data_IF_995622451442
#
_entry.id   IF_995622451442
#
_cell.length_a   1.000
_cell.length_b   1.000
_cell.length_c   1.000
_cell.angle_alpha   90.00
_cell.angle_beta   90.00
_cell.angle_gamma   90.00
#
_symmetry.space_group_name_H-M   'P 1'
#
loop_
_entity.id
_entity.type
_entity.pdbx_description
1 polymer ?
#
# COMPACT_ATOMS: atom_id res chain seq x y z
N UNK A 1 -16.30 -1.47 16.05
CA UNK A 1 -17.67 -0.57 15.39
C UNK A 1 -17.57 -2.15 14.59
N UNK A 2 -18.94 -2.75 14.26
CA UNK A 2 -19.39 -4.06 14.03
C UNK A 2 -20.18 -3.57 12.41
N UNK A 3 -19.63 -4.08 11.24
CA UNK A 3 -20.30 -4.05 9.73
C UNK A 3 -20.98 -5.28 9.89
N UNK A 4 -22.36 -5.33 9.13
CA UNK A 4 -22.64 -6.25 8.99
C UNK A 4 -23.34 -6.35 7.35
N UNK A 5 -22.43 -7.62 6.89
CA UNK A 5 -22.57 -7.69 5.51
C UNK A 5 -23.83 -8.59 4.43
N UNK A 6 -24.64 -8.22 4.39
CA UNK A 6 -25.50 -9.23 3.56
C UNK A 6 -25.02 -10.25 3.00
N UNK A 7 -25.56 -11.29 2.27
CA UNK A 7 -24.85 -12.41 1.48
C UNK A 7 -25.06 -11.99 -0.39
N UNK A 8 -24.46 -12.37 -0.85
CA UNK A 8 -24.99 -12.22 -2.60
C UNK A 8 -24.01 -11.63 -3.07
N UNK A 9 -23.64 -11.69 -4.43
CA UNK A 9 -23.12 -11.02 -5.35
C UNK A 9 -23.52 -9.42 -5.35
N UNK A 10 -22.35 -8.73 -6.19
CA UNK A 10 -23.16 -7.07 -6.51
C UNK A 10 -22.38 -6.91 -7.79
N UNK A 11 -23.33 -6.00 -8.14
CA UNK A 11 -23.25 -5.19 -9.53
C UNK A 11 -23.26 -3.91 -9.44
N UNK A 12 -22.85 -3.03 -10.32
CA UNK A 12 -22.80 -1.60 -10.32
C UNK A 12 -21.20 -1.24 -10.84
N UNK A 13 -20.92 0.28 -10.68
CA UNK A 13 -19.80 1.13 -10.55
C UNK A 13 -19.23 1.61 -9.52
N UNK A 14 -18.02 1.72 -9.26
CA UNK A 14 -17.41 2.03 -8.52
C UNK A 14 -16.17 2.51 -8.87
N UNK A 15 -16.19 4.55 -8.08
CA UNK A 15 -14.89 5.21 -8.40
C UNK A 15 -13.64 4.60 -7.37
N UNK A 16 -12.59 4.06 -7.85
CA UNK A 16 -11.77 3.98 -6.71
C UNK A 16 -10.67 5.27 -6.02
N UNK A 17 -10.70 5.60 -4.70
CA UNK A 17 -9.72 6.85 -4.36
C UNK A 17 -8.38 6.46 -4.74
N UNK A 18 -7.64 7.68 -4.32
CA UNK A 18 -6.59 7.91 -4.69
C UNK A 18 -5.24 7.14 -4.40
N UNK A 19 -4.41 6.67 -5.27
CA UNK A 19 -3.04 5.70 -4.97
C UNK A 19 -2.52 6.07 -3.50
N UNK A 20 -3.02 5.24 -2.45
CA UNK A 20 -1.85 5.74 -1.00
C UNK A 20 -0.58 5.56 -1.91
N UNK A 21 -0.22 4.30 -2.26
CA UNK A 21 1.52 4.44 -2.56
C UNK A 21 1.68 5.67 -3.13
N UNK A 22 1.13 6.01 -4.15
CA UNK A 22 1.61 7.11 -5.06
C UNK A 22 1.40 8.36 -4.25
N UNK A 23 0.49 8.69 -3.44
CA UNK A 23 0.03 9.80 -2.65
C UNK A 23 1.32 10.09 -2.04
N UNK A 24 2.05 9.40 -1.26
CA UNK A 24 3.07 9.44 0.00
C UNK A 24 4.43 9.83 -0.81
N UNK A 25 4.61 9.47 -2.23
CA UNK A 25 5.67 9.37 -3.12
C UNK A 25 5.71 10.96 -3.27
N UNK A 26 4.41 11.56 -4.13
CA UNK A 26 4.35 12.67 -4.79
C UNK A 26 4.42 13.75 -3.78
N UNK A 27 3.59 13.25 -2.24
CA UNK A 27 4.05 14.61 -1.13
C UNK A 27 5.24 14.70 -1.10
N UNK A 28 6.23 14.04 -1.01
CA UNK A 28 7.56 14.15 0.20
C UNK A 28 8.55 14.36 -1.64
N UNK A 29 7.86 14.03 -2.63
CA UNK A 29 9.19 14.95 -3.60
C UNK A 29 8.54 16.52 -3.99
N UNK A 30 7.22 16.82 -4.07
CA UNK A 30 6.55 18.38 -3.50
C UNK A 30 7.08 18.70 -1.86
N UNK A 31 7.90 18.30 -0.85
CA UNK A 31 7.78 19.07 -0.17
C UNK A 31 8.94 19.31 -0.10
N UNK A 32 10.12 18.53 -0.71
CA UNK A 32 11.51 18.25 -1.04
C UNK A 32 11.73 19.22 -2.08
N UNK A 33 10.42 19.73 -3.18
CA UNK A 33 10.85 20.88 -3.71
C UNK A 33 11.30 22.60 -3.85
N UNK A 34 11.03 22.88 -4.90
CA UNK A 34 11.36 24.68 -4.97
C UNK A 34 10.39 25.26 -4.91
N UNK A 35 9.33 24.68 -5.68
CA UNK A 35 7.95 25.43 -6.39
C UNK A 35 7.18 24.77 -5.38
N UNK A 36 5.28 25.75 -5.20
CA UNK A 36 4.44 24.79 -4.41
C UNK A 36 3.90 24.13 -5.53
N UNK A 37 3.11 22.71 -5.31
CA UNK A 37 2.46 21.80 -5.78
C UNK A 37 1.40 21.54 -5.34
N UNK A 38 0.17 21.12 -6.41
CA UNK A 38 -0.99 20.64 -5.69
C UNK A 38 -1.43 19.41 -6.11
N UNK A 39 -1.03 18.72 -5.34
CA UNK A 39 -1.31 17.27 -5.18
C UNK A 39 -2.87 16.87 -4.87
N UNK A 40 -3.62 16.49 -6.66
CA UNK A 40 -5.30 16.04 -6.27
C UNK A 40 -4.92 14.70 -5.95
N UNK A 41 -6.16 14.30 -4.90
CA UNK A 41 -6.00 12.93 -3.91
C UNK A 41 -7.64 13.05 -4.03
N UNK A 42 -8.08 12.06 -5.00
CA UNK A 42 -9.57 11.79 -4.52
C UNK A 42 -9.82 10.47 -3.71
N UNK A 43 -10.25 11.44 -2.50
CA UNK A 43 -10.08 10.37 -1.43
C UNK A 43 -9.02 10.58 -0.38
N UNK A 44 -8.92 11.32 0.84
CA UNK A 44 -7.61 11.19 1.61
C UNK A 44 -7.67 10.00 2.60
N UNK A 45 -6.85 9.30 3.15
CA UNK A 45 -6.96 8.31 4.25
C UNK A 45 -6.37 8.45 5.29
N UNK A 46 -6.48 7.98 6.26
CA UNK A 46 -5.37 8.12 7.74
C UNK A 46 -3.87 8.02 7.51
N UNK A 47 -3.22 7.26 6.33
CA UNK A 47 -1.85 7.46 6.05
C UNK A 47 -1.53 8.05 5.44
N UNK A 48 -1.94 8.76 4.51
CA UNK A 48 -1.76 10.10 3.52
C UNK A 48 -1.46 11.10 4.16
N UNK A 49 -2.37 11.38 5.17
CA UNK A 49 -2.88 12.27 6.34
C UNK A 49 -1.47 12.11 7.16
N UNK A 50 -1.03 11.12 7.26
CA UNK A 50 -0.42 10.94 8.58
C UNK A 50 1.11 11.57 7.88
N UNK A 51 1.67 11.11 6.31
CA UNK A 51 2.66 11.66 5.83
C UNK A 51 2.22 13.36 5.61
N UNK A 52 1.43 13.69 5.14
CA UNK A 52 0.98 15.52 5.06
C UNK A 52 1.66 16.10 6.47
N UNK A 53 1.29 15.52 7.94
CA UNK A 53 1.50 15.55 9.32
C UNK A 53 2.60 15.88 9.37
N UNK A 54 3.85 14.74 8.72
CA UNK A 54 5.12 14.75 9.40
C UNK A 54 5.88 15.69 8.74
N UNK A 55 5.12 16.36 6.84
CA UNK A 55 5.99 17.07 6.52
C UNK A 55 5.36 18.33 6.65
N UNK A 56 4.86 18.44 7.80
CA UNK A 56 4.47 19.68 8.15
C UNK A 56 5.46 20.03 9.45
N UNK A 57 5.51 19.12 10.05
CA UNK A 57 6.31 19.20 10.68
C UNK A 57 7.65 19.42 10.72
N UNK A 58 8.71 19.19 9.51
CA UNK A 58 9.42 19.17 8.76
C UNK A 58 9.81 20.54 8.24
N UNK A 59 8.91 21.70 8.27
CA UNK A 59 8.83 22.66 7.71
C UNK A 59 7.77 22.83 5.69
N UNK A 60 7.29 21.89 6.11
CA UNK A 60 6.67 22.30 4.63
C UNK A 60 4.93 23.11 4.72
N UNK A 61 4.49 23.85 3.97
CA UNK A 61 3.03 24.37 4.51
C UNK A 61 2.47 23.32 3.54
N UNK A 62 1.27 22.92 4.51
CA UNK A 62 0.35 21.64 3.42
C UNK A 62 -1.09 22.03 3.65
N UNK A 63 -1.76 22.68 3.05
CA UNK A 63 -2.88 23.22 3.18
C UNK A 63 -3.78 22.13 2.30
N UNK A 64 -5.21 21.53 3.18
CA UNK A 64 -6.21 20.61 2.30
C UNK A 64 -7.54 21.34 1.71
N UNK A 65 -7.85 21.44 0.41
CA UNK A 65 -8.75 22.28 -0.04
C UNK A 65 -9.31 21.62 -1.31
N UNK A 66 -10.47 21.18 -1.09
CA UNK A 66 -11.15 20.47 -2.61
C UNK A 66 -10.40 18.83 -2.82
N UNK A 67 -10.59 18.16 -2.04
CA UNK A 67 -9.92 17.11 -2.49
C UNK A 67 -8.40 16.95 -2.86
N UNK A 68 -7.53 18.16 -2.54
CA UNK A 68 -6.24 18.56 -3.26
C UNK A 68 -5.73 18.69 -1.66
N UNK A 69 -3.92 18.54 -1.59
CA UNK A 69 -3.15 18.92 -0.74
C UNK A 69 -2.18 20.08 -1.60
N UNK A 70 -2.36 21.19 -1.35
CA UNK A 70 -1.53 22.55 -1.49
C UNK A 70 0.00 22.27 -0.99
N UNK A 71 0.60 21.67 -1.29
CA UNK A 71 2.23 21.39 -0.87
C UNK A 71 3.05 22.72 -1.21
N UNK A 72 3.43 23.74 -0.38
CA UNK A 72 4.86 24.70 -0.56
C UNK A 72 5.56 23.99 0.15
N UNK A 73 6.78 23.70 -0.43
CA UNK A 73 7.85 22.87 -0.36
C UNK A 73 8.79 23.33 1.30
N UNK A 74 9.53 22.50 1.99
CA UNK A 74 9.89 22.78 3.14
C UNK A 74 11.58 23.62 2.52
N UNK A 75 11.42 24.65 3.17
CA UNK A 75 12.15 26.17 3.49
C UNK A 75 13.65 26.04 3.91
N UNK A 76 13.30 25.62 5.19
CA UNK A 76 13.79 25.39 6.16
C UNK A 76 13.71 24.64 7.14
N UNK A 77 13.93 23.91 7.96
CA UNK A 77 13.70 22.46 9.14
C UNK A 77 13.72 23.71 10.36
N UNK A 78 12.32 23.52 11.06
CA UNK A 78 12.09 24.29 12.03
C UNK A 78 13.23 23.96 13.36
N UNK A 79 13.71 24.53 13.80
CA UNK A 79 14.44 24.56 15.08
C UNK A 79 14.04 23.87 16.14
N UNK A 80 14.89 22.62 16.60
CA UNK A 80 14.66 21.67 18.19
C UNK A 80 14.03 20.63 17.32
N UNK A 81 13.85 19.76 18.12
CA UNK A 81 12.85 18.60 17.98
C UNK A 81 11.54 18.39 17.09
N UNK A 82 11.58 18.14 15.64
CA UNK A 82 10.41 18.16 15.01
C UNK A 82 9.80 16.71 15.33
N UNK A 83 8.42 16.86 15.73
CA UNK A 83 7.73 15.66 16.23
C UNK A 83 6.67 14.92 15.11
N UNK A 84 6.74 13.99 14.81
CA UNK A 84 6.30 13.18 13.65
C UNK A 84 5.72 12.61 13.69
N UNK A 85 4.43 12.73 14.01
CA UNK A 85 3.03 12.00 13.97
C UNK A 85 2.69 10.90 12.78
N UNK A 86 3.51 9.99 13.18
CA UNK A 86 3.28 8.83 12.24
C UNK A 86 2.21 7.59 11.87
N UNK A 87 2.00 7.73 13.15
CA UNK A 87 0.51 6.53 13.17
C UNK A 87 1.05 5.64 12.83
N UNK A 88 0.00 4.64 12.50
CA UNK A 88 0.27 3.22 11.98
C UNK A 88 0.84 3.20 10.68
N UNK A 89 1.11 4.16 10.04
CA UNK A 89 1.80 4.37 8.39
C UNK A 89 2.87 4.21 8.31
N UNK A 90 3.32 2.30 7.72
CA UNK A 90 5.16 2.18 7.88
C UNK A 90 5.50 2.56 6.79
N UNK A 91 4.47 3.39 6.06
CA UNK A 91 5.24 4.05 4.54
C UNK A 91 5.66 5.56 4.89
N UNK A 92 4.86 6.30 5.55
CA UNK A 92 5.08 7.75 6.38
C UNK A 92 6.99 7.41 6.99
N UNK A 93 6.86 6.36 8.01
CA UNK A 93 8.10 6.24 9.16
C UNK A 93 9.41 5.48 8.26
N UNK A 94 9.22 4.87 7.29
CA UNK A 94 10.55 4.31 6.23
C UNK A 94 10.36 5.21 5.70
N UNK A 95 9.60 5.93 4.81
CA UNK A 95 10.07 6.69 3.53
C UNK A 95 11.06 8.09 4.31
N UNK A 96 10.28 8.64 5.42
CA UNK A 96 10.87 10.40 5.90
C UNK A 96 12.25 9.39 7.15
N UNK A 97 12.16 8.62 7.52
CA UNK A 97 13.90 8.05 8.22
C UNK A 97 15.12 8.75 7.35
N UNK A 98 15.27 8.00 6.43
CA UNK A 98 16.49 9.01 5.83
C UNK A 98 16.31 10.10 4.90
N UNK A 99 15.26 11.00 5.02
CA UNK A 99 14.58 12.24 4.65
C UNK A 99 15.08 12.86 5.79
N UNK A 100 14.72 12.61 6.88
CA UNK A 100 14.83 13.73 7.76
C UNK A 100 16.61 13.60 8.29
N UNK A 101 17.59 12.37 8.20
CA UNK A 101 19.03 12.64 8.28
C UNK A 101 19.28 13.32 6.87
N UNK A 102 18.90 13.59 5.43
CA UNK A 102 19.04 14.16 4.42
C UNK A 102 19.12 15.73 4.52
N UNK A 103 17.93 16.24 5.39
CA UNK A 103 17.35 17.58 5.90
C UNK A 103 18.56 17.96 7.22
N UNK A 104 19.17 17.19 7.88
CA UNK A 104 20.25 17.44 8.70
C UNK A 104 19.03 18.09 10.34
N UNK A 105 17.70 17.10 10.16
CA UNK A 105 16.79 17.55 11.36
C UNK A 105 16.64 16.48 12.59
N UNK A 106 16.65 16.81 13.65
CA UNK A 106 16.11 16.11 14.86
C UNK A 106 14.90 16.12 14.86
N UNK A 107 14.30 14.71 14.74
CA UNK A 107 13.06 14.45 14.73
C UNK A 107 13.12 13.20 16.09
N UNK A 108 11.52 13.20 16.33
CA UNK A 108 10.94 11.96 17.13
C UNK A 108 9.71 11.59 16.36
N UNK A 109 9.64 10.36 15.72
CA UNK A 109 8.65 9.47 15.30
C UNK A 109 7.26 9.15 16.17
N UNK A 110 6.32 9.40 15.75
CA UNK A 110 5.34 8.60 16.88
C UNK A 110 4.90 7.60 16.53
N UNK A 111 4.98 6.70 16.60
CA UNK A 111 4.19 5.24 16.18
C UNK A 111 3.35 4.78 17.26
N UNK A 112 2.48 4.37 16.38
CA UNK A 112 0.63 3.61 16.81
C UNK A 112 0.55 2.53 16.42
N UNK A 113 -0.23 2.20 16.85
CA UNK A 113 -0.58 0.43 16.65
C UNK A 113 0.45 -0.67 16.89
N UNK A 114 0.46 -1.57 15.89
CA UNK A 114 1.78 -2.58 15.63
C UNK A 114 3.14 -1.85 14.95
N UNK A 115 2.84 -0.42 14.52
CA UNK A 115 4.17 -0.01 13.44
C UNK A 115 5.68 -0.16 14.65
N UNK A 116 5.43 0.24 16.20
CA UNK A 116 6.62 0.08 17.07
C UNK A 116 7.13 -1.69 16.84
N UNK A 117 6.95 -2.40 16.60
CA UNK A 117 7.13 -3.84 16.32
C UNK A 117 7.35 -4.27 15.07
N UNK A 118 7.07 -3.69 14.03
CA UNK A 118 7.49 -3.82 12.88
C UNK A 118 9.03 -3.60 12.48
N UNK A 119 9.75 -4.03 11.51
CA UNK A 119 11.00 -4.77 11.66
C UNK A 119 11.51 -2.88 11.03
N UNK A 120 12.81 -2.47 11.13
CA UNK A 120 13.33 -1.62 10.71
C UNK A 120 14.98 -1.71 9.87
N UNK A 121 14.97 -2.84 10.65
CA UNK A 121 16.55 -3.39 9.81
C UNK A 121 16.48 -4.28 8.62
N UNK A 122 17.35 -3.86 7.85
CA UNK A 122 18.89 -3.64 7.98
C UNK A 122 19.07 -1.50 7.83
N UNK A 123 17.57 -1.32 7.77
CA UNK A 123 17.95 0.19 6.81
C UNK A 123 18.28 0.91 8.07
N UNK A 124 18.09 0.80 9.42
CA UNK A 124 18.48 1.92 10.27
C UNK A 124 20.54 1.79 10.47
N UNK A 125 20.97 0.24 10.38
CA UNK A 125 21.89 -0.26 10.30
C UNK A 125 22.50 0.71 9.41
N UNK A 126 22.33 0.68 8.47
CA UNK A 126 22.69 1.26 7.13
C UNK A 126 22.66 2.58 7.06
N UNK A 127 21.74 3.34 7.77
CA UNK A 127 21.42 5.11 8.19
C UNK A 127 22.14 5.59 8.92
N UNK A 128 22.78 4.27 10.43
CA UNK A 128 23.91 4.79 11.39
C UNK A 128 25.27 4.75 10.48
N UNK A 129 25.47 4.09 9.58
CA UNK A 129 26.96 4.19 8.93
C UNK A 129 26.55 5.13 8.06
N UNK A 130 25.35 5.49 7.62
CA UNK A 130 25.82 6.77 6.97
C UNK A 130 25.71 8.52 7.64
N UNK A 131 25.78 8.05 9.08
CA UNK A 131 25.88 9.16 10.18
C UNK A 131 24.43 9.44 11.09
N UNK A 132 23.61 8.68 11.09
CA UNK A 132 22.42 8.87 11.51
C UNK A 132 22.49 8.62 13.13
N UNK A 133 22.09 8.79 13.58
CA UNK A 133 21.45 8.07 15.41
C UNK A 133 20.61 7.52 15.64
N UNK A 134 19.56 6.71 16.12
CA UNK A 134 18.64 6.09 16.89
C UNK A 134 18.14 5.82 18.28
N UNK A 135 17.31 6.28 18.65
CA UNK A 135 17.03 5.38 20.00
C UNK A 135 15.42 5.31 19.99
N UNK A 136 15.00 4.45 20.26
CA UNK A 136 13.56 3.75 20.79
C UNK A 136 13.23 3.67 22.19
N UNK A 137 12.41 4.46 22.49
CA UNK A 137 11.74 4.67 23.78
C UNK A 137 10.57 4.41 23.70
N UNK A 138 10.15 4.36 24.43
CA UNK A 138 7.93 4.12 25.09
C UNK A 138 7.05 3.74 23.74
N UNK A 139 7.66 3.09 22.63
CA UNK A 139 7.30 3.33 21.14
C UNK A 139 7.56 3.99 20.22
N UNK A 140 8.53 5.39 20.59
CA UNK A 140 8.76 6.50 19.77
C UNK A 140 10.25 5.75 19.19
N UNK A 141 10.27 6.55 18.37
CA UNK A 141 11.44 5.86 17.37
C UNK A 141 12.25 8.09 17.74
N UNK A 142 13.24 8.00 17.98
CA UNK A 142 14.11 9.34 18.15
C UNK A 142 15.67 9.21 17.42
N UNK A 143 15.51 9.97 16.13
CA UNK A 143 16.43 9.87 15.54
C UNK A 143 17.17 11.42 15.13
N UNK A 144 18.55 11.50 14.99
CA UNK A 144 19.60 12.95 15.30
C UNK A 144 20.94 12.56 13.75
N UNK A 145 21.50 13.12 13.42
CA UNK A 145 22.47 13.12 12.80
C UNK A 145 22.36 13.67 11.55
N UNK A 146 23.11 13.54 10.39
CA UNK A 146 22.87 14.28 9.33
C UNK A 146 23.60 12.78 8.40
N UNK A 147 22.99 12.43 7.36
CA UNK A 147 23.40 11.47 6.20
C UNK A 147 24.18 12.00 5.36
N UNK A 148 25.27 11.47 5.47
CA UNK A 148 26.28 11.21 4.85
C UNK A 148 26.31 10.89 3.12
N UNK A 149 26.62 11.48 2.04
CA UNK A 149 26.92 10.57 0.76
C UNK A 149 27.73 9.40 0.96
N UNK A 150 27.60 8.48 -0.07
CA UNK A 150 28.60 7.57 -0.05
C UNK A 150 27.76 6.06 -0.37
N UNK A 151 28.53 4.81 -0.41
CA UNK A 151 28.11 3.44 -0.59
C UNK A 151 26.69 2.88 0.93
N UNK A 152 25.74 2.71 0.07
CA UNK A 152 24.63 1.90 0.79
C UNK A 152 24.14 0.53 0.43
N UNK A 153 23.82 -0.26 1.07
CA UNK A 153 23.57 -1.96 1.03
C UNK A 153 22.47 -2.02 1.06
N UNK A 154 21.70 -2.53 0.83
CA UNK A 154 19.82 -3.56 1.30
C UNK A 154 19.69 -4.74 0.76
N UNK A 155 19.20 -5.73 1.01
CA UNK A 155 18.34 -6.74 0.61
C UNK A 155 17.46 -6.54 -0.32
N UNK A 156 16.96 -6.65 -1.07
CA UNK A 156 15.79 -7.01 -2.15
C UNK A 156 14.42 -7.53 -1.71
N UNK A 157 14.80 -8.57 -0.95
CA UNK A 157 14.01 -9.16 -0.54
C UNK A 157 13.26 -8.90 0.63
N UNK A 158 14.10 -7.86 1.83
CA UNK A 158 13.01 -7.83 3.04
C UNK A 158 11.84 -6.54 2.98
N UNK A 159 12.39 -5.73 2.54
CA UNK A 159 11.35 -4.53 2.09
C UNK A 159 11.59 -3.24 1.05
N UNK A 160 10.89 -3.29 -0.24
CA UNK A 160 10.62 -2.42 -1.55
C UNK A 160 10.71 -0.82 -0.71
N UNK A 161 10.24 -0.47 0.43
CA UNK A 161 10.33 0.42 1.38
C UNK A 161 11.82 1.53 2.07
N UNK A 162 12.49 -0.09 2.16
CA UNK A 162 13.79 0.59 2.43
C UNK A 162 14.26 1.34 1.49
N UNK A 163 14.69 0.66 -0.22
CA UNK A 163 15.03 1.06 -1.21
C UNK A 163 14.16 2.21 -1.49
N UNK A 164 13.19 2.50 -1.53
CA UNK A 164 12.76 3.61 -1.80
C UNK A 164 13.13 5.10 -0.95
N UNK A 165 12.56 4.80 0.30
CA UNK A 165 13.27 5.65 1.35
C UNK A 165 14.86 6.11 1.17
N UNK A 166 15.68 5.50 0.69
CA UNK A 166 17.05 5.76 0.19
C UNK A 166 16.64 6.74 -1.15
N UNK A 167 16.36 6.25 -1.81
CA UNK A 167 16.07 6.89 -3.56
C UNK A 167 15.35 8.43 -3.22
N UNK A 168 14.49 8.47 -2.04
CA UNK A 168 14.44 9.94 -1.64
C UNK A 168 15.32 10.61 -1.04
N UNK A 169 16.19 10.68 -0.26
CA UNK A 169 17.22 11.07 0.69
C UNK A 169 18.34 11.18 -0.41
N UNK A 170 18.83 10.49 -0.94
CA UNK A 170 20.09 10.81 -1.70
C UNK A 170 21.01 11.54 -2.36
N UNK A 171 19.32 11.72 -3.26
CA UNK A 171 19.63 12.80 -4.24
C UNK A 171 20.07 14.14 -3.75
N UNK A 172 19.43 14.37 -2.30
CA UNK A 172 19.70 15.67 -1.90
C UNK A 172 20.62 15.79 -1.18
N UNK A 173 21.48 14.92 -1.32
CA UNK A 173 23.09 15.13 -0.48
C UNK A 173 23.80 15.92 -1.20
N UNK A 174 24.55 16.23 -0.58
CA UNK A 174 25.96 17.15 -1.60
C UNK A 174 27.03 16.16 -2.96
N UNK A 175 27.17 15.24 -1.95
CA UNK A 175 27.95 14.40 -3.27
C UNK A 175 26.96 13.08 -3.67
N UNK A 176 27.67 12.26 -4.42
CA UNK A 176 26.98 11.37 -5.06
C UNK A 176 26.74 10.26 -4.35
N UNK A 177 26.16 9.15 -4.36
CA UNK A 177 25.75 8.24 -3.56
C UNK A 177 25.99 6.95 -4.41
N UNK A 178 25.52 5.64 -4.12
CA UNK A 178 25.48 4.36 -5.08
C UNK A 178 24.58 3.50 -3.70
N UNK A 179 23.65 3.22 -4.22
CA UNK A 179 22.68 2.20 -3.61
C UNK A 179 23.16 0.45 -4.45
N UNK A 180 23.31 -0.48 -3.42
CA UNK A 180 23.33 -1.83 -4.11
C UNK A 180 22.39 -2.33 -3.38
N UNK A 181 21.89 -3.46 -4.49
CA UNK A 181 20.92 -3.99 -3.89
C UNK A 181 20.76 -5.76 -4.10
N UNK A 182 21.08 -6.02 -2.94
CA UNK A 182 21.71 -7.63 -2.71
C UNK A 182 20.45 -8.62 -3.03
N UNK A 183 20.57 -9.74 -3.19
CA UNK A 183 19.36 -11.01 -3.76
C UNK A 183 18.41 -10.68 -4.39
N UNK A 184 17.31 -11.24 -4.31
CA UNK A 184 16.14 -11.25 -5.20
C UNK A 184 15.49 -10.04 -4.91
N UNK A 185 14.99 -9.12 -5.77
CA UNK A 185 14.28 -8.00 -5.96
C UNK A 185 12.51 -7.96 -5.86
N UNK A 186 12.39 -8.52 -4.57
CA UNK A 186 10.72 -7.82 -4.05
C UNK A 186 9.58 -7.11 -4.51
N UNK A 187 8.43 -6.74 -4.75
CA UNK A 187 7.90 -5.59 -4.83
C UNK A 187 8.49 -4.74 -5.88
N UNK A 188 9.39 -5.33 -7.12
CA UNK A 188 9.49 -4.06 -8.00
C UNK A 188 8.51 -2.73 -8.17
N UNK A 189 7.59 -3.46 -8.07
CA UNK A 189 6.37 -2.19 -8.88
C UNK A 189 6.60 -1.04 -7.76
N UNK A 190 6.28 -1.72 -6.20
CA UNK A 190 6.65 -0.19 -5.40
C UNK A 190 7.60 0.68 -5.73
N UNK A 191 9.20 0.06 -5.70
CA UNK A 191 10.78 0.58 -6.32
C UNK A 191 9.95 1.57 -8.03
N UNK A 192 9.48 0.71 -8.50
CA UNK A 192 9.53 1.65 -10.05
C UNK A 192 8.32 2.93 -9.61
N UNK A 193 7.22 2.51 -8.73
CA UNK A 193 6.91 3.87 -8.67
C UNK A 193 7.25 5.16 -7.85
N UNK A 194 8.62 4.48 -7.00
CA UNK A 194 9.17 5.85 -6.74
C UNK A 194 10.12 6.62 -7.73
N UNK A 195 10.59 5.19 -8.49
CA UNK A 195 11.58 5.71 -10.31
C UNK A 195 10.58 7.05 -10.90
N UNK A 196 9.44 6.79 -10.91
CA UNK A 196 8.42 7.57 -11.68
C UNK A 196 8.53 8.54 -10.79
N UNK A 197 8.02 8.67 -9.73
CA UNK A 197 7.95 10.01 -9.10
C UNK A 197 9.07 11.15 -8.81
N UNK A 198 9.78 10.28 -8.67
CA UNK A 198 11.28 11.12 -8.70
C UNK A 198 11.84 11.58 -10.05
N UNK A 199 11.24 10.62 -11.26
CA UNK A 199 11.74 11.24 -12.90
C UNK A 199 10.91 12.38 -12.85
N UNK A 200 9.40 12.20 -12.29
CA UNK A 200 8.41 13.70 -12.92
C UNK A 200 8.82 14.68 -11.75
N UNK A 201 9.63 14.45 -10.64
CA UNK A 201 10.23 15.28 -10.06
C UNK A 201 11.58 16.19 -10.88
N UNK A 202 11.95 15.39 -11.77
CA UNK A 202 13.20 15.92 -12.44
C UNK A 202 14.43 15.36 -11.78
N UNK A 203 14.40 14.18 -11.11
CA UNK A 203 15.29 13.77 -10.35
C UNK A 203 15.81 12.82 -11.01
N UNK A 204 17.08 12.04 -11.19
CA UNK A 204 17.81 11.08 -12.18
C UNK A 204 18.68 10.08 -11.29
N UNK A 205 18.36 8.98 -11.84
CA UNK A 205 18.71 7.89 -11.33
C UNK A 205 19.56 7.24 -12.17
N UNK A 206 20.39 6.54 -11.68
CA UNK A 206 21.64 5.44 -13.30
C UNK A 206 21.50 4.36 -12.85
N UNK A 207 20.19 3.07 -13.18
CA UNK A 207 20.42 1.66 -12.71
C UNK A 207 21.34 1.28 -13.29
N UNK A 208 22.08 0.41 -12.64
CA UNK A 208 23.03 -0.46 -12.64
C UNK A 208 22.87 -2.01 -12.12
N UNK A 209 23.64 -2.70 -13.03
CA UNK A 209 23.33 -4.51 -12.80
C UNK A 209 22.42 -4.32 -11.30
N UNK A 210 23.20 -3.57 -10.36
CA UNK A 210 23.21 -4.51 -8.49
C UNK A 210 22.20 -3.13 -7.88
N UNK A 211 21.55 -2.19 -8.49
CA UNK A 211 21.10 -1.44 -8.01
C UNK A 211 20.99 0.46 -8.81
N UNK A 212 21.61 1.26 -7.64
CA UNK A 212 21.77 2.51 -8.60
C UNK A 212 23.27 3.26 -8.19
N UNK A 213 23.12 4.14 -9.19
CA UNK A 213 24.39 5.54 -9.39
C UNK A 213 23.62 6.84 -9.11
N UNK A 214 23.70 7.08 -7.76
CA UNK A 214 23.13 8.98 -7.23
C UNK A 214 23.85 9.89 -7.01
N UNK A 215 23.88 10.41 -8.78
CA UNK A 215 23.84 11.85 -8.54
C UNK A 215 23.44 12.61 -6.95
N UNK A 216 24.60 13.61 -6.14
CA UNK A 216 24.04 14.56 -5.52
C UNK A 216 23.60 15.79 -5.74
N UNK A 217 22.64 16.65 -5.01
CA UNK A 217 23.13 18.28 -5.34
C UNK A 217 21.91 17.99 -5.73
N UNK A 218 20.66 17.28 -6.51
CA UNK A 218 19.65 17.34 -7.09
C UNK A 218 18.57 17.97 -6.91
N UNK A 219 17.94 18.86 -7.05
CA UNK A 219 16.69 19.34 -6.79
C UNK A 219 15.40 18.96 -7.08
N UNK A 220 14.26 18.66 -6.37
CA UNK A 220 12.97 18.20 -6.89
C UNK A 220 12.25 19.00 -7.80
N UNK A 221 11.47 19.19 -8.70
CA UNK A 221 10.64 20.17 -9.79
C UNK A 221 9.70 19.36 -9.98
N UNK A 222 8.73 19.29 -9.50
CA UNK A 222 7.42 18.52 -10.27
C UNK A 222 6.38 19.83 -10.68
N UNK A 223 5.49 19.08 -11.83
CA UNK A 223 4.87 20.08 -12.21
C UNK A 223 3.87 20.85 -11.27
N UNK A 224 3.08 22.19 -11.21
CA UNK A 224 2.33 22.99 -10.74
C UNK A 224 1.32 21.93 -9.89
N UNK A 225 1.01 21.26 -10.58
CA UNK A 225 -0.05 20.19 -10.68
C UNK A 225 -0.43 19.02 -11.02
N UNK A 226 -0.07 17.86 -9.67
CA UNK A 226 -0.27 16.36 -10.30
C UNK A 226 -1.36 16.39 -9.86
N UNK A 227 -2.13 14.49 -10.10
CA UNK A 227 -2.95 14.37 -9.91
C UNK A 227 -2.50 12.50 -9.64
N UNK A 228 -2.83 12.20 -8.21
CA UNK A 228 -2.66 10.70 -8.06
C UNK A 228 -3.99 9.95 -8.43
N UNK A 229 -3.37 8.58 -9.11
CA UNK A 229 -3.88 7.93 -9.68
C UNK A 229 -5.26 6.83 -9.04
N UNK A 230 -5.81 6.13 -9.50
CA UNK A 230 -6.71 5.55 -8.36
C UNK A 230 -5.46 4.10 -7.96
N UNK A 231 -6.21 3.87 -6.92
CA UNK A 231 -5.41 2.75 -5.80
C UNK A 231 -5.98 1.05 -6.68
N UNK A 232 -4.95 0.38 -7.05
CA UNK A 232 -5.01 -0.86 -7.70
C UNK A 232 -5.42 -1.95 -6.54
N UNK A 233 -4.67 -1.71 -5.27
CA UNK A 233 -4.55 -2.45 -4.47
C UNK A 233 -5.94 -2.23 -3.40
N UNK A 234 -6.67 -0.97 -3.51
CA UNK A 234 -7.79 -0.76 -3.24
C UNK A 234 -9.12 -1.44 -4.04
N UNK A 235 -8.44 -1.30 -5.49
CA UNK A 235 -9.83 -2.18 -6.27
C UNK A 235 -10.20 -3.38 -6.68
N UNK A 236 -8.92 -4.01 -6.59
CA UNK A 236 -8.88 -5.37 -6.26
C UNK A 236 -9.86 -6.18 -5.60
N UNK A 237 -10.49 -5.35 -4.23
CA UNK A 237 -11.89 -5.72 -3.05
C UNK A 237 -12.77 -5.70 -4.15
N UNK A 238 -13.10 -4.70 -5.34
CA UNK A 238 -14.60 -5.10 -5.75
C UNK A 238 -14.01 -5.70 -7.60
N UNK A 239 -12.81 -5.99 -7.72
CA UNK A 239 -12.70 -6.78 -9.15
C UNK A 239 -13.10 -7.84 -8.83
N UNK A 240 -12.21 -8.66 -7.45
CA UNK A 240 -12.66 -9.67 -6.73
C UNK A 240 -13.60 -9.76 -7.09
N UNK A 241 -14.74 -9.14 -6.53
CA UNK A 241 -16.77 -8.90 -5.95
C UNK A 241 -17.25 -8.93 -7.78
N UNK A 242 -16.57 -7.91 -8.75
CA UNK A 242 -16.97 -8.63 -9.66
C UNK A 242 -16.60 -10.08 -10.62
N UNK A 243 -15.70 -10.89 -9.94
CA UNK A 243 -15.15 -12.14 -10.25
C UNK A 243 -16.51 -12.66 -9.77
N UNK A 244 -17.58 -12.63 -9.01
CA UNK A 244 -18.54 -13.49 -8.41
C UNK A 244 -19.72 -13.32 -8.78
N UNK A 245 -20.07 -11.64 -9.88
CA UNK A 245 -21.61 -11.50 -9.89
C UNK A 245 -21.25 -11.52 -11.48
N UNK A 246 -22.39 -11.88 -12.00
CA UNK A 246 -22.80 -12.31 -13.25
C UNK A 246 -22.93 -10.70 -14.15
N UNK A 247 -23.44 -10.01 -13.76
CA UNK A 247 -23.55 -8.91 -14.29
C UNK A 247 -22.42 -7.82 -13.78
N UNK A 248 -21.48 -8.01 -13.18
CA UNK A 248 -20.10 -7.63 -12.73
C UNK A 248 -20.37 -5.96 -12.00
N UNK A 249 -18.61 -5.93 -12.03
CA UNK A 249 -18.36 -4.66 -11.33
C UNK A 249 -17.43 -3.92 -12.10
N UNK A 250 -18.19 -2.31 -12.46
CA UNK A 250 -17.14 -1.36 -13.16
C UNK A 250 -16.47 -0.38 -12.21
N UNK A 251 -14.74 -0.71 -12.47
CA UNK A 251 -13.74 -0.03 -11.49
C UNK A 251 -13.52 1.09 -12.17
N UNK A 252 -13.42 2.35 -11.65
CA UNK A 252 -13.19 3.47 -12.73
C UNK A 252 -12.18 4.56 -11.81
N UNK A 253 -11.33 5.13 -12.21
CA UNK A 253 -10.15 6.14 -11.90
C UNK A 253 -8.63 5.51 -12.04
N UNK A 254 -8.57 3.70 -12.13
CA UNK A 254 -7.54 3.17 -12.48
C UNK A 254 -7.09 4.05 -13.96
N UNK A 255 -5.60 3.89 -14.49
CA UNK A 255 -4.78 4.14 -15.39
C UNK A 255 -4.07 2.77 -15.98
N UNK A 256 -4.47 2.17 -17.41
CA UNK A 256 -4.44 1.11 -18.25
C UNK A 256 -2.37 0.73 -17.79
N UNK A 257 -1.70 2.43 -17.99
CA UNK A 257 -0.52 2.40 -17.91
C UNK A 257 0.37 2.19 -16.39
N UNK A 258 -0.42 1.96 -15.47
CA UNK A 258 0.16 2.28 -14.29
C UNK A 258 1.16 1.47 -13.80
N UNK A 259 2.23 2.10 -13.03
CA UNK A 259 3.17 1.54 -12.57
C UNK A 259 2.87 0.42 -11.14
N UNK A 260 1.49 0.78 -10.66
CA UNK A 260 1.74 -0.20 -9.51
C UNK A 260 1.48 -1.69 -9.77
N UNK A 261 2.35 -1.98 -8.79
CA UNK A 261 2.34 -3.65 -9.12
C UNK A 261 1.27 -4.39 -8.94
N UNK A 262 0.32 -4.18 -7.82
CA UNK A 262 -1.23 -4.29 -7.83
C UNK A 262 -2.07 -4.28 -8.95
N UNK A 263 -1.89 -4.21 -10.07
CA UNK A 263 -1.86 -4.04 -11.55
C UNK A 263 -2.55 -5.37 -11.98
N UNK A 264 -1.16 -6.35 -11.55
CA UNK A 264 -1.14 -7.54 -12.01
C UNK A 264 -2.55 -8.47 -11.33
N UNK A 265 -3.23 -7.72 -10.55
CA UNK A 265 -4.98 -8.33 -10.30
C UNK A 265 -5.43 -8.69 -11.40
N UNK A 266 -5.53 -8.00 -12.50
CA UNK A 266 -6.25 -8.39 -13.61
C UNK A 266 -5.92 -10.04 -14.06
N UNK A 267 -4.64 -10.02 -14.35
CA UNK A 267 -3.93 -11.40 -14.67
C UNK A 267 -4.33 -12.49 -14.08
N UNK A 268 -4.24 -12.41 -12.86
CA UNK A 268 -4.51 -12.98 -11.81
C UNK A 268 -5.93 -13.31 -11.73
N UNK A 269 -6.64 -12.58 -12.17
CA UNK A 269 -8.12 -12.79 -12.16
C UNK A 269 -8.56 -13.59 -13.60
N UNK A 270 -7.76 -13.25 -14.88
CA UNK A 270 -8.12 -13.98 -15.58
C UNK A 270 -7.54 -15.24 -15.83
N UNK A 271 -6.43 -15.50 -15.22
CA UNK A 271 -5.78 -16.66 -14.91
C UNK A 271 -6.54 -17.51 -13.95
N UNK A 272 -7.82 -16.83 -13.17
CA UNK A 272 -9.08 -17.63 -12.02
C UNK A 272 -9.83 -18.21 -12.77
N UNK A 273 -9.68 -17.53 -14.19
CA UNK A 273 -11.38 -17.85 -15.11
C UNK A 273 -12.51 -16.54 -14.77
N UNK A 274 -12.10 -15.26 -14.52
CA UNK A 274 -12.47 -14.66 -14.42
C UNK A 274 -12.66 -13.80 -15.84
N UNK A 275 -13.79 -12.84 -16.14
CA UNK A 275 -14.05 -11.54 -17.86
C UNK A 275 -13.38 -10.31 -17.41
N UNK A 276 -12.02 -10.04 -17.17
CA UNK A 276 -11.71 -8.69 -17.15
C UNK A 276 -11.49 -7.59 -18.90
N UNK A 277 -12.52 -7.12 -18.47
CA UNK A 277 -12.29 -6.03 -20.09
C UNK A 277 -12.08 -4.59 -19.40
N UNK A 278 -10.87 -4.27 -20.27
CA UNK A 278 -10.40 -2.64 -20.11
C UNK A 278 -10.83 -1.95 -21.39
N UNK A 279 -11.39 -0.80 -20.43
CA UNK A 279 -12.57 0.13 -21.11
C UNK A 279 -12.10 1.43 -21.14
N UNK A 280 -12.34 2.95 -21.90
CA UNK A 280 -12.04 3.83 -21.53
C UNK A 280 -13.12 4.38 -20.44
N UNK A 281 -13.97 3.76 -20.04
CA UNK A 281 -14.62 4.03 -18.67
C UNK A 281 -14.47 3.60 -17.58
N UNK A 282 -13.93 2.55 -17.65
CA UNK A 282 -13.24 1.62 -16.28
C UNK A 282 -12.66 0.31 -16.85
N UNK A 283 -12.60 -0.46 -15.47
CA UNK A 283 -12.29 -1.85 -15.82
C UNK A 283 -13.31 -2.64 -15.56
N UNK A 284 -14.09 -3.23 -16.08
CA UNK A 284 -15.40 -4.01 -15.49
C UNK A 284 -15.27 -5.73 -15.56
N UNK A 285 -14.86 -6.19 -14.20
CA UNK A 285 -14.89 -7.70 -14.11
C UNK A 285 -16.05 -8.57 -13.65
N UNK A 286 -16.01 -9.62 -14.38
CA UNK A 286 -17.57 -10.34 -14.64
C UNK A 286 -17.25 -11.81 -14.09
N UNK A 287 -17.92 -12.13 -13.64
CA UNK A 287 -18.27 -14.07 -13.55
C UNK A 287 -18.06 -14.90 -15.08
N UNK A 288 -16.73 -15.73 -14.82
CA UNK A 288 -16.49 -16.46 -15.75
C UNK A 288 -16.66 -18.11 -15.02
N UNK A 289 -15.84 -19.00 -15.44
CA UNK A 289 -15.79 -20.29 -14.75
C UNK A 289 -14.12 -20.42 -13.99
N UNK A 290 -14.72 -19.83 -12.78
CA UNK A 290 -13.80 -19.97 -11.31
C UNK A 290 -13.21 -20.66 -11.08
N UNK A 291 -11.63 -20.80 -10.81
CA UNK A 291 -11.22 -21.98 -10.30
C UNK A 291 -9.86 -21.92 -9.92
N UNK A 292 -9.05 -22.70 -9.10
CA UNK A 292 -7.76 -22.50 -8.40
C UNK A 292 -6.62 -22.21 -9.08
N UNK A 293 -6.22 -21.28 -8.86
CA UNK A 293 -4.69 -21.09 -9.33
C UNK A 293 -3.53 -21.21 -8.17
N UNK A 294 -2.09 -20.61 -9.19
CA UNK A 294 -0.69 -20.39 -8.11
C UNK A 294 -0.76 -18.86 -8.18
N UNK A 295 -0.77 -18.47 -7.28
CA UNK A 295 -0.66 -16.96 -6.70
C UNK A 295 0.72 -16.53 -5.88
N UNK A 296 1.79 -16.16 -6.74
CA UNK A 296 3.05 -15.77 -6.28
C UNK A 296 2.84 -14.26 -5.63
N UNK A 297 2.97 -14.26 -4.36
CA UNK A 297 2.66 -13.07 -3.17
C UNK A 297 3.84 -12.09 -3.21
N UNK A 298 4.67 -12.48 -3.65
CA UNK A 298 6.29 -11.95 -3.40
C UNK A 298 6.09 -10.64 -4.48
N UNK A 299 5.57 -10.31 -6.05
CA UNK A 299 5.41 -8.71 -6.51
C UNK A 299 4.18 -8.11 -5.76
N UNK A 300 2.63 -9.07 -5.21
CA UNK A 300 1.78 -8.46 -4.89
C UNK A 300 0.71 -8.57 -3.59
N UNK A 301 1.97 -8.33 -2.44
CA UNK A 301 1.50 -8.94 -1.25
C UNK A 301 0.17 -8.33 -0.62
N UNK A 302 -0.14 -7.31 -1.25
CA UNK A 302 -1.44 -6.32 -0.74
C UNK A 302 -2.56 -7.06 -1.37
N UNK A 303 -2.68 -7.83 -2.50
CA UNK A 303 -3.57 -8.31 -3.16
C UNK A 303 -4.31 -9.74 -2.47
N UNK A 304 -3.46 -10.43 -1.44
CA UNK A 304 -3.57 -11.90 -1.23
C UNK A 304 -4.85 -12.01 -0.31
N UNK A 305 -5.23 -11.14 0.41
CA UNK A 305 -6.21 -11.33 1.40
C UNK A 305 -7.42 -11.62 0.23
N UNK A 306 -7.90 -10.60 -0.57
CA UNK A 306 -9.04 -10.40 -1.46
C UNK A 306 -8.58 -11.56 -2.50
N UNK A 307 -7.62 -12.11 -2.72
CA UNK A 307 -7.75 -13.17 -3.70
C UNK A 307 -7.98 -14.25 -2.80
N UNK A 308 -7.57 -14.64 -1.79
CA UNK A 308 -7.44 -15.85 -1.21
C UNK A 308 -9.53 -15.60 -0.69
N UNK A 309 -9.93 -14.86 -0.70
CA UNK A 309 -11.33 -14.85 -0.63
C UNK A 309 -12.42 -15.00 -1.51
N UNK A 310 -11.98 -14.25 -2.84
CA UNK A 310 -12.50 -15.27 -4.45
C UNK A 310 -12.17 -16.50 -4.58
N UNK A 311 -10.78 -17.00 -3.87
CA UNK A 311 -10.17 -18.48 -3.94
C UNK A 311 -11.36 -19.43 -3.06
N UNK A 312 -11.96 -19.29 -2.34
CA UNK A 312 -12.54 -20.28 -1.16
C UNK A 312 -14.39 -20.02 -1.72
N UNK A 313 -14.28 -19.32 -3.08
CA UNK A 313 -15.64 -19.54 -3.84
C UNK A 313 -15.58 -20.24 -4.91
N UNK A 314 -14.46 -20.05 -5.61
CA UNK A 314 -13.54 -20.67 -6.90
C UNK A 314 -13.85 -22.51 -6.75
N UNK A 315 -13.71 -22.79 -7.83
CA UNK A 315 -13.68 -24.44 -8.70
C UNK A 315 -12.09 -24.88 -7.80
N UNK A 316 -11.80 -25.79 -6.79
CA UNK A 316 -10.64 -26.59 -6.49
C UNK A 316 -9.85 -25.92 -5.90
N UNK A 317 -8.12 -25.92 -5.66
CA UNK A 317 -7.40 -25.60 -4.89
C UNK A 317 -6.52 -24.23 -5.21
N UNK A 318 -6.40 -23.41 -4.42
CA UNK A 318 -5.34 -22.45 -4.68
C UNK A 318 -4.30 -22.41 -3.59
N UNK A 319 -3.42 -22.11 -4.64
CA UNK A 319 -1.71 -21.97 -3.90
C UNK A 319 -1.67 -20.73 -3.88
N UNK A 320 -1.16 -20.20 -2.68
CA UNK A 320 -0.32 -18.69 -2.40
C UNK A 320 0.85 -19.32 -1.83
N UNK A 321 1.93 -19.05 -2.74
CA UNK A 321 3.42 -19.29 -2.66
C UNK A 321 4.13 -17.52 -2.68
N UNK A 322 5.48 -17.47 -1.81
CA UNK A 322 6.28 -16.66 -1.35
C UNK A 322 5.54 -15.68 -0.83
N UNK A 323 5.20 -15.87 0.30
CA UNK A 323 4.21 -15.24 0.96
C UNK A 323 4.65 -14.81 2.59
N UNK A 324 6.17 -15.17 2.96
CA UNK A 324 6.29 -15.36 4.09
C UNK A 324 6.57 -13.52 4.34
N UNK A 325 6.45 -12.36 4.31
CA UNK A 325 6.97 -11.04 4.67
C UNK A 325 5.15 -10.92 5.26
N UNK A 326 4.25 -11.06 4.57
CA UNK A 326 2.96 -10.92 4.73
C UNK A 326 2.54 -11.21 6.39
N UNK A 327 3.17 -11.70 6.66
CA UNK A 327 3.20 -12.58 8.22
C UNK A 327 4.19 -10.71 9.06
N UNK A 328 4.58 -9.89 8.81
CA UNK A 328 5.64 -9.03 9.19
C UNK A 328 4.32 -8.01 8.71
N UNK A 329 3.25 -7.65 8.43
CA UNK A 329 2.08 -6.57 7.83
C UNK A 329 1.56 -5.91 8.99
N UNK A 330 0.29 -5.28 8.90
CA UNK A 330 -0.67 -4.77 9.58
C UNK A 330 -1.24 -5.59 10.93
N UNK A 331 -1.50 -6.75 10.73
CA UNK A 331 -1.49 -8.19 11.27
C UNK A 331 -0.42 -9.40 10.62
N UNK A 332 -0.26 -10.54 11.06
CA UNK A 332 -0.11 -11.20 10.67
C UNK A 332 -1.16 -12.16 9.73
N UNK A 333 -0.97 -11.69 8.27
CA UNK A 333 -2.01 -11.56 7.17
C UNK A 333 -2.17 -12.93 6.80
N UNK A 334 -0.88 -14.19 6.83
CA UNK A 334 -1.35 -15.58 6.38
C UNK A 334 -2.10 -16.24 7.51
N UNK A 335 -2.09 -15.55 8.80
CA UNK A 335 -2.89 -16.17 10.08
C UNK A 335 -3.99 -15.88 10.16
N UNK A 336 -4.29 -14.11 9.83
CA UNK A 336 -5.77 -13.75 9.80
C UNK A 336 -6.35 -13.88 8.45
N UNK A 337 -5.92 -14.22 7.60
CA UNK A 337 -6.38 -14.25 6.23
C UNK A 337 -6.88 -16.26 6.46
N UNK A 338 -6.55 -16.52 7.28
CA UNK A 338 -6.23 -17.90 7.18
C UNK A 338 -8.34 -18.41 8.18
N UNK A 339 -8.00 -17.73 9.28
CA UNK A 339 -8.76 -17.48 10.21
C UNK A 339 -9.89 -16.61 9.98
N UNK A 340 -9.85 -15.65 9.04
CA UNK A 340 -11.37 -15.11 8.48
C UNK A 340 -11.91 -15.84 7.50
N UNK A 341 -11.21 -17.02 6.73
CA UNK A 341 -11.35 -17.39 5.39
C UNK A 341 -12.44 -19.10 6.38
N UNK A 342 -11.51 -19.33 7.71
CA UNK A 342 -12.20 -20.55 8.45
C UNK A 342 -13.22 -19.97 9.08
N UNK A 343 -13.23 -18.85 9.66
CA UNK A 343 -14.94 -18.60 10.23
C UNK A 343 -15.84 -18.11 9.39
N UNK A 344 -15.63 -18.03 8.07
CA UNK A 344 -16.63 -18.33 7.35
C UNK A 344 -17.09 -19.84 6.44
N UNK A 345 -16.27 -20.49 7.41
CA UNK A 345 -16.36 -21.76 6.47
C UNK A 345 -15.64 -22.82 5.92
N UNK A 346 -14.70 -21.88 4.89
CA UNK A 346 -13.64 -22.43 4.25
C UNK A 346 -12.81 -23.18 4.40
N UNK A 347 -12.43 -24.38 3.84
CA UNK A 347 -10.89 -25.02 4.18
C UNK A 347 -9.86 -24.58 3.63
N UNK A 348 -9.04 -24.10 4.47
CA UNK A 348 -7.50 -23.38 4.30
C UNK A 348 -6.85 -23.96 5.44
N UNK A 349 -5.32 -24.21 4.34
CA UNK A 349 -3.82 -24.93 5.19
C UNK A 349 -3.19 -23.51 5.33
N UNK A 350 -2.79 -23.58 6.08
CA UNK A 350 -1.96 -21.95 6.68
C UNK A 350 -0.49 -22.61 6.64
N UNK A 351 0.46 -22.41 5.59
CA UNK A 351 2.09 -23.20 5.40
C UNK A 351 3.08 -21.82 6.12
N UNK A 352 4.08 -22.32 6.80
CA UNK A 352 4.99 -21.14 6.73
C UNK A 352 5.31 -19.85 5.71
N UNK A 353 5.26 -20.22 4.50
CA UNK A 353 4.94 -18.98 3.76
C UNK A 353 4.51 -18.73 2.41
N UNK A 354 3.14 -19.35 3.15
CA UNK A 354 1.59 -19.37 2.12
C UNK A 354 0.46 -19.97 2.62
N UNK A 355 -0.33 -19.94 1.69
CA UNK A 355 -1.94 -20.81 2.07
C UNK A 355 -2.37 -21.53 1.00
N UNK A 356 -2.81 -22.81 1.36
CA UNK A 356 -3.78 -23.29 0.67
C UNK A 356 -4.92 -23.23 0.43
N UNK A 357 -6.04 -22.63 -0.10
CA UNK A 357 -7.65 -22.17 -0.18
C UNK A 357 -8.30 -23.31 -0.98
N UNK A 358 -9.17 -24.37 -0.06
CA UNK A 358 -9.32 -24.94 -1.19
C UNK A 358 -11.37 -24.21 -1.79
N UNK A 359 -11.27 -24.77 -2.79
CA UNK A 359 -12.73 -24.01 -3.12
C UNK A 359 -14.36 -24.69 -2.70
N UNK A 360 -15.13 -24.48 -2.45
CA UNK A 360 -16.04 -25.05 -1.72
C UNK A 360 -17.48 -24.58 -1.58
N UNK A 361 -17.30 -22.78 -1.38
CA UNK A 361 -18.21 -22.45 -0.82
C UNK A 361 -17.60 -21.75 0.92
N UNK A 362 -18.52 -20.38 0.93
CA UNK A 362 -18.92 -19.78 2.06
C UNK A 362 -20.07 -20.32 2.45
N UNK A 363 -20.24 -20.16 3.98
CA UNK A 363 -21.33 -20.05 4.70
C UNK A 363 -21.61 -18.85 5.26
N UNK A 364 -20.87 -17.87 6.18
CA UNK A 364 -21.33 -16.89 6.59
C UNK A 364 -20.32 -16.53 8.34
N UNK A 365 -20.64 -15.98 8.98
CA UNK A 365 -20.70 -15.74 10.46
C UNK A 365 -19.86 -14.41 10.76
N UNK A 366 -18.89 -14.39 12.02
CA UNK A 366 -18.26 -14.02 12.67
C UNK A 366 -17.26 -13.46 12.06
N UNK A 367 -16.38 -12.43 11.99
CA UNK A 367 -14.75 -12.00 11.43
C UNK A 367 -14.38 -11.05 11.86
N UNK A 368 -13.31 -11.18 12.64
CA UNK A 368 -12.25 -10.26 13.36
C UNK A 368 -11.56 -9.41 12.55
N UNK A 369 -11.33 -8.08 11.93
CA UNK A 369 -10.78 -7.73 11.05
C UNK A 369 -8.81 -7.45 12.02
N UNK A 370 -8.69 -7.46 13.08
CA UNK A 370 -7.68 -8.07 13.58
C UNK A 370 -6.79 -6.56 13.70
N UNK A 371 -7.46 -5.20 13.39
CA UNK A 371 -6.95 -4.24 12.85
C UNK A 371 -5.97 -3.85 11.51
N UNK A 372 -6.65 -4.54 10.48
CA UNK A 372 -6.06 -5.16 9.36
C UNK A 372 -7.21 -4.39 8.02
N UNK A 373 -7.33 -3.33 7.75
CA UNK A 373 -8.37 -3.04 7.13
C UNK A 373 -8.37 -4.00 5.73
N UNK A 374 -7.31 -4.96 5.13
CA UNK A 374 -7.29 -5.70 4.23
C UNK A 374 -8.06 -6.95 4.49
N UNK A 375 -8.19 -7.18 5.59
CA UNK A 375 -8.72 -8.16 5.97
C UNK A 375 -10.20 -7.72 6.39
N UNK A 376 -10.75 -6.86 6.97
CA UNK A 376 -11.99 -6.17 6.72
C UNK A 376 -12.55 -6.05 5.49
N UNK A 377 -11.46 -5.68 4.57
CA UNK A 377 -12.11 -5.91 2.93
C UNK A 377 -12.09 -6.78 2.50
N UNK A 378 -11.70 -7.91 2.75
CA UNK A 378 -11.96 -9.40 2.14
C UNK A 378 -12.64 -10.18 2.48
N UNK A 379 -12.98 -9.85 4.14
CA UNK A 379 -14.36 -10.26 4.24
C UNK A 379 -15.53 -9.76 3.45
N UNK A 380 -15.58 -8.26 2.95
CA UNK A 380 -16.21 -8.18 1.97
C UNK A 380 -16.56 -9.11 1.12
N UNK A 381 -15.86 -8.98 0.59
CA UNK A 381 -15.36 -9.74 -0.78
C UNK A 381 -16.14 -11.21 -0.34
N UNK A 382 -15.56 -11.61 0.67
CA UNK A 382 -16.07 -13.47 1.08
C UNK A 382 -17.31 -13.28 1.64
N UNK A 383 -18.34 -12.55 1.83
CA UNK A 383 -19.66 -11.98 1.71
C UNK A 383 -20.71 -12.11 0.64
N UNK A 384 -20.05 -11.77 -0.77
CA UNK A 384 -20.52 -11.83 -2.01
C UNK A 384 -20.93 -13.47 -2.32
N UNK A 385 -19.76 -14.13 -1.60
CA UNK A 385 -20.18 -15.89 -1.90
C UNK A 385 -20.63 -16.62 -0.94
N UNK A 386 -21.22 -15.71 0.45
CA UNK A 386 -21.52 -16.35 1.24
C UNK A 386 -23.04 -16.72 1.43
N UNK A 387 -23.54 -17.71 2.31
CA UNK A 387 -25.41 -18.01 1.89
C UNK A 387 -25.70 -17.27 3.01
N UNK A 388 -25.26 -17.02 4.26
CA UNK A 388 -25.62 -16.17 5.53
C UNK A 388 -24.99 -14.80 5.40
N UNK A 389 -25.48 -13.54 6.86
CA UNK A 389 -24.85 -12.72 6.50
C UNK A 389 -23.62 -12.79 7.21
N UNK A 390 -22.03 -11.52 7.08
CA UNK A 390 -20.98 -11.59 8.10
C UNK A 390 -21.24 -10.20 8.16
N UNK A 391 -21.19 -10.54 9.58
CA UNK A 391 -20.57 -9.25 10.74
C UNK A 391 -18.99 -9.13 10.66
N UNK A 392 -18.54 -8.22 10.20
CA UNK A 392 -16.66 -7.92 10.65
C UNK A 392 -16.90 -6.98 11.80
N UNK A 393 -16.23 -7.41 12.78
CA UNK A 393 -15.86 -6.55 14.17
C UNK A 393 -14.57 -5.68 13.84
N UNK A 394 -14.48 -4.20 14.02
CA UNK A 394 -13.47 -3.32 14.03
C UNK A 394 -13.21 -3.13 12.72
N UNK A 395 -14.35 -2.80 11.85
CA UNK A 395 -14.46 -2.47 10.55
C UNK A 395 -14.35 -0.63 10.49
N UNK A 396 -13.74 -0.22 11.14
CA UNK A 396 -12.80 1.22 11.76
C UNK A 396 -11.70 1.16 10.89
N UNK A 397 -11.13 0.32 11.23
CA UNK A 397 -9.95 0.14 10.64
C UNK A 397 -9.61 -0.03 8.97
N UNK A 398 -10.76 0.12 7.89
CA UNK A 398 -10.86 0.28 7.02
C UNK A 398 -10.35 1.89 6.37
N UNK A 399 -10.38 2.27 7.19
CA UNK A 399 -10.61 4.13 7.53
C UNK A 399 -8.84 4.45 7.77
N UNK A 400 -7.93 3.72 7.23
CA UNK A 400 -6.72 3.61 7.33
C UNK A 400 -5.87 3.82 5.93
N UNK A 401 -6.92 2.84 5.09
CA UNK A 401 -6.66 2.89 3.43
C UNK A 401 -8.08 3.62 2.56
N UNK A 402 -9.08 3.35 3.09
CA UNK A 402 -10.16 3.86 1.97
C UNK A 402 -11.24 3.37 3.06
N UNK A 403 -11.57 5.02 3.38
CA UNK A 403 -12.31 5.43 4.90
C UNK A 403 -14.06 5.45 3.95
N UNK A 404 -14.05 5.62 2.86
CA UNK A 404 -15.59 5.13 2.29
C UNK A 404 -15.91 3.96 1.45
N UNK A 405 -14.93 3.02 1.98
CA UNK A 405 -15.08 1.45 1.21
C UNK A 405 -16.43 1.11 1.57
N UNK A 406 -17.08 1.07 2.86
CA UNK A 406 -18.75 0.82 3.31
C UNK A 406 -19.33 1.32 2.46
N UNK A 407 -18.91 2.70 2.69
CA UNK A 407 -20.66 3.53 1.69
C UNK A 407 -20.12 2.92 0.22
N UNK A 408 -19.32 2.85 -0.81
CA UNK A 408 -19.19 2.54 -2.07
C UNK A 408 -19.63 1.22 -2.39
N UNK A 409 -19.12 0.39 -1.21
CA UNK A 409 -20.34 -1.32 -0.83
C UNK A 409 -21.46 -1.21 -1.07
N UNK A 410 -22.07 -0.65 0.18
CA UNK A 410 -23.55 -0.22 -0.04
C UNK A 410 -24.22 0.23 -1.38
N UNK A 411 -23.09 0.70 -2.56
CA UNK A 411 -24.22 1.79 -3.33
C UNK A 411 -24.35 0.76 -4.23
N UNK A 412 -23.93 -0.35 -4.51
CA UNK A 412 -23.84 -1.39 -5.35
C UNK A 412 -24.86 -2.42 -5.36
N UNK A 413 -25.58 -2.60 -6.03
CA UNK A 413 -26.79 -2.83 -6.19
C UNK A 413 -26.44 -4.85 -5.69
N UNK A 414 -27.75 -5.26 -4.98
CA UNK A 414 -27.43 -6.32 -4.72
C UNK A 414 -27.81 -7.26 -6.26
N UNK A 415 -27.57 -8.18 -6.72
CA UNK A 415 -27.44 -9.15 -8.26
C UNK A 415 -29.03 -9.67 -7.48
N UNK A 416 -30.36 -9.89 -7.97
CA UNK A 416 -31.27 -10.98 -7.80
C UNK A 416 -30.92 -11.91 -8.47
N UNK A 417 -31.11 -13.20 -7.68
CA UNK A 417 -30.75 -14.50 -7.87
C UNK A 417 -32.05 -15.30 -9.03
N UNK A 418 -31.96 -15.62 -10.08
CA UNK A 418 -33.02 -15.93 -10.91
C UNK A 418 -34.37 -17.00 -10.21
#
# INVERSE_FOLDING_TARGET
MNFVISPGARTGAVRIPASKSQAHRLLICAALGKAPVTVRCDGLNADILATAACLRALGANIAEQDGALHVEPIKAVPDGLCVLPCGESGSTLRFLLPVVGALGADAVFLREGRLPERPLEPLLSELVRGGMMFRSEGGKLFCSGKLAPGEYTLPGNISSQYISALLFALPRLAGNSALTITGARESEGYIAMTENALAQSGVRLFKTDSGYDIPGGQTYALPAAVKVEGDYSSAAFFLCMGALSRCGITVSGLRADSAQGDRAVLDILRAMGACAEEAAAGITVRRGTLHGAVIDAAPVPDLIPALCALAAAAEGETRVVNAARLRLKESDRLATTAAMLASLGAHVEELPEGLVVHGGGLRGGAVSAQHDHRIAMAAAVAACACTEPVTVEGWECTNKSYPRFGEDFNALKREETP
#
